data_IF_804477448460
#
_entry.id   IF_804477448460
#
_cell.length_a   1.000
_cell.length_b   1.000
_cell.length_c   1.000
_cell.angle_alpha   90.00
_cell.angle_beta   90.00
_cell.angle_gamma   90.00
#
_symmetry.space_group_name_H-M   'P 1'
#
loop_
_entity.id
_entity.type
_entity.pdbx_description
1 polymer ?
#
# COMPACT_ATOMS: atom_id res chain seq x y z
N UNK A 1 -16.87 -3.92 -4.42
CA UNK A 1 -16.37 -3.17 -3.02
C UNK A 1 -15.01 -2.94 -3.77
N UNK A 2 -14.93 -1.36 -3.39
CA UNK A 2 -13.78 -1.43 -3.43
C UNK A 2 -12.70 -2.03 -3.31
N UNK A 3 -11.56 -1.69 -3.19
CA UNK A 3 -10.43 -2.34 -2.67
C UNK A 3 -9.02 -1.77 -2.75
N UNK A 4 -7.90 -1.86 -1.84
CA UNK A 4 -6.28 -1.12 -1.87
C UNK A 4 -5.80 -2.28 -2.52
N UNK A 5 -4.74 -2.50 -3.12
CA UNK A 5 -3.74 -3.56 -3.53
C UNK A 5 -2.41 -2.61 -3.50
N UNK A 6 -1.71 -3.08 -2.54
CA UNK A 6 -0.08 -2.55 -1.97
C UNK A 6 0.63 -3.07 -3.54
N UNK A 7 1.66 -2.45 -3.82
CA UNK A 7 3.20 -3.05 -4.44
C UNK A 7 3.66 -4.04 -3.60
N UNK A 8 4.21 -4.73 -4.08
CA UNK A 8 5.17 -5.91 -2.92
C UNK A 8 6.43 -4.65 -2.75
N UNK A 9 6.44 -4.96 -1.66
CA UNK A 9 7.68 -4.00 -0.87
C UNK A 9 7.99 -4.78 0.76
N UNK A 10 9.22 -4.28 1.33
CA UNK A 10 8.99 -4.67 2.79
C UNK A 10 7.82 -4.48 3.56
N UNK A 11 7.55 -5.64 4.64
CA UNK A 11 6.44 -5.81 5.50
C UNK A 11 6.19 -3.93 6.02
N UNK A 12 7.01 -3.40 6.87
CA UNK A 12 6.72 -1.75 7.30
C UNK A 12 6.54 -1.21 6.01
N UNK A 13 7.37 -0.98 4.71
CA UNK A 13 6.49 -0.14 3.54
C UNK A 13 5.84 -0.22 3.03
N UNK A 14 4.91 -1.61 3.43
CA UNK A 14 3.47 -2.07 2.62
C UNK A 14 2.61 -0.91 3.54
N UNK A 15 2.70 -1.65 5.36
CA UNK A 15 1.71 -0.98 6.26
C UNK A 15 1.90 0.54 5.73
N UNK A 16 3.38 1.12 5.82
CA UNK A 16 3.15 2.21 5.82
C UNK A 16 2.31 3.46 4.37
N UNK A 17 2.40 2.66 3.38
CA UNK A 17 1.66 2.84 2.18
C UNK A 17 0.37 2.70 2.37
N UNK A 18 -0.57 1.42 2.61
CA UNK A 18 -1.70 1.43 3.31
C UNK A 18 -1.94 2.88 4.48
N UNK A 19 -1.07 2.88 5.20
CA UNK A 19 -1.23 4.31 5.77
C UNK A 19 -1.79 5.57 5.32
N UNK A 20 -0.60 5.48 4.46
CA UNK A 20 -0.68 7.20 3.51
C UNK A 20 -2.28 6.88 2.41
N UNK A 21 -1.90 5.78 2.19
CA UNK A 21 -3.60 5.83 0.96
C UNK A 21 -4.96 6.10 2.10
N UNK A 22 -5.17 5.51 3.39
CA UNK A 22 -6.36 5.65 4.22
C UNK A 22 -5.91 7.03 5.11
N UNK A 23 -5.40 7.53 5.27
CA UNK A 23 -5.06 9.05 5.61
C UNK A 23 -5.30 10.07 4.19
N UNK A 24 -5.07 10.09 3.05
CA UNK A 24 -5.55 10.43 1.94
C UNK A 24 -6.95 10.61 1.48
N UNK A 25 -7.38 9.45 1.47
CA UNK A 25 -8.72 9.16 1.11
C UNK A 25 -9.68 9.18 2.58
N UNK A 26 -9.54 8.56 3.50
CA UNK A 26 -10.65 8.95 4.60
C UNK A 26 -10.55 9.93 5.80
N UNK A 27 -8.91 10.78 6.04
CA UNK A 27 -9.17 11.42 6.99
C UNK A 27 -8.66 12.79 7.12
N UNK A 28 -7.32 12.96 6.61
CA UNK A 28 -6.91 14.33 5.90
C UNK A 28 -7.69 15.27 4.98
N UNK A 29 -9.10 14.82 3.79
CA UNK A 29 -9.92 15.71 3.38
C UNK A 29 -10.74 16.18 4.53
N UNK A 30 -11.47 15.64 5.14
CA UNK A 30 -12.63 15.47 6.27
C UNK A 30 -12.29 16.53 7.34
N UNK A 31 -10.57 16.66 7.81
CA UNK A 31 -10.05 17.36 8.99
C UNK A 31 -10.36 18.46 8.88
N UNK A 32 -10.89 19.16 7.91
CA UNK A 32 -10.94 20.62 6.93
C UNK A 32 -12.59 21.25 7.38
N UNK A 33 -13.49 20.22 7.65
CA UNK A 33 -14.40 20.68 7.88
C UNK A 33 -15.08 20.05 9.23
N UNK A 34 -15.82 21.44 9.95
CA UNK A 34 -16.47 20.79 10.78
C UNK A 34 -17.57 19.48 11.23
N UNK A 35 -17.84 19.26 10.29
CA UNK A 35 -18.74 18.32 10.08
C UNK A 35 -18.03 16.79 9.89
N UNK A 36 -16.69 16.84 9.17
CA UNK A 36 -15.31 15.98 9.08
C UNK A 36 -14.84 15.76 10.03
N UNK A 37 -14.60 16.35 11.39
CA UNK A 37 -13.72 16.22 12.02
C UNK A 37 -14.08 14.81 13.05
N UNK A 38 -15.66 14.84 13.13
CA UNK A 38 -15.90 13.78 13.66
C UNK A 38 -15.54 12.31 13.34
N UNK A 39 -16.23 12.41 11.58
CA UNK A 39 -16.24 11.12 11.16
C UNK A 39 -14.36 11.06 10.92
N UNK A 40 -13.70 12.05 10.82
CA UNK A 40 -12.12 11.60 10.76
C UNK A 40 -11.83 10.98 11.95
N UNK A 41 -12.05 11.71 13.27
CA UNK A 41 -11.66 10.62 14.30
C UNK A 41 -12.12 9.25 14.38
N UNK A 42 -13.06 8.97 13.92
CA UNK A 42 -13.78 7.36 14.18
C UNK A 42 -12.79 6.08 12.88
N UNK A 43 -13.04 7.29 11.83
CA UNK A 43 -12.07 6.64 10.51
C UNK A 43 -10.36 6.25 11.24
N UNK A 44 -9.84 7.25 11.98
CA UNK A 44 -8.43 7.43 12.78
C UNK A 44 -8.43 6.42 13.93
N UNK A 45 -9.39 6.08 14.38
CA UNK A 45 -9.10 4.33 15.57
C UNK A 45 -9.53 3.55 14.61
N UNK A 46 -10.56 3.22 14.02
CA UNK A 46 -11.13 2.00 12.64
C UNK A 46 -9.43 1.97 11.94
N UNK A 47 -8.74 2.87 11.54
CA UNK A 47 -7.52 2.63 10.93
C UNK A 47 -6.30 1.86 12.16
N UNK A 48 -6.42 2.96 13.24
CA UNK A 48 -5.68 2.49 14.68
C UNK A 48 -5.71 0.65 15.03
N UNK A 49 -6.94 0.07 14.98
CA UNK A 49 -7.45 -1.12 15.20
C UNK A 49 -7.05 -2.11 13.75
N UNK A 50 -7.16 -1.56 12.75
CA UNK A 50 -6.99 -2.54 11.46
C UNK A 50 -5.46 -2.42 11.58
N UNK A 51 -4.60 -1.71 11.82
CA UNK A 51 -3.15 -1.33 11.94
C UNK A 51 -2.47 -2.29 12.83
N UNK A 52 -3.06 -2.05 14.03
CA UNK A 52 -2.31 -3.41 15.35
C UNK A 52 -2.91 -4.74 14.71
N UNK A 53 -3.70 -4.89 14.16
CA UNK A 53 -3.79 -6.09 13.93
C UNK A 53 -2.97 -6.70 12.96
N UNK A 54 -2.85 -6.02 11.77
CA UNK A 54 -1.79 -6.33 10.51
C UNK A 54 -0.85 -6.58 11.05
N UNK A 55 -0.10 -5.78 12.20
CA UNK A 55 0.96 -6.01 12.80
C UNK A 55 1.47 -7.61 13.48
N UNK A 56 0.22 -7.23 14.37
CA UNK A 56 0.37 -8.33 15.45
C UNK A 56 0.02 -9.60 14.48
N UNK A 57 -0.85 -10.21 13.66
CA UNK A 57 -0.40 -11.09 12.53
C UNK A 57 0.46 -11.36 12.16
N UNK A 58 1.45 -10.50 11.58
CA UNK A 58 2.28 -11.08 10.86
C UNK A 58 3.21 -10.84 12.29
N UNK A 59 3.65 -10.64 13.06
CA UNK A 59 4.46 -10.96 14.22
C UNK A 59 4.58 -11.87 14.97
N UNK A 60 2.99 -12.37 14.66
CA UNK A 60 2.64 -13.99 15.42
C UNK A 60 3.50 -15.04 14.63
N UNK A 61 3.07 -15.15 13.07
CA UNK A 61 3.45 -15.85 12.31
C UNK A 61 5.21 -15.36 11.51
N UNK A 62 5.48 -14.49 11.67
CA UNK A 62 6.51 -14.54 10.85
C UNK A 62 7.75 -13.91 11.48
N UNK A 63 7.70 -13.33 12.91
CA UNK A 63 8.25 -12.80 13.64
C UNK A 63 8.53 -11.28 13.81
N UNK A 64 9.40 -10.81 14.84
CA UNK A 64 9.72 -9.23 14.18
C UNK A 64 10.25 -8.72 12.98
N UNK A 65 10.39 -9.86 12.41
CA UNK A 65 11.06 -9.53 10.97
C UNK A 65 10.81 -8.67 9.74
N UNK A 66 11.19 -7.48 9.66
CA UNK A 66 10.57 -6.42 9.46
C UNK A 66 11.06 -6.31 7.88
N UNK A 67 12.19 -7.35 7.59
CA UNK A 67 12.50 -7.30 5.76
C UNK A 67 12.03 -8.05 4.95
N UNK A 68 11.20 -8.73 5.62
CA UNK A 68 10.09 -9.85 4.74
C UNK A 68 9.62 -8.89 3.92
N UNK A 69 9.60 -9.44 2.29
CA UNK A 69 8.41 -9.32 1.21
C UNK A 69 7.25 -9.37 1.40
N UNK A 70 6.31 -8.35 1.43
CA UNK A 70 4.52 -8.48 1.52
C UNK A 70 4.19 -7.82 0.77
N UNK A 71 3.02 -8.12 0.18
CA UNK A 71 1.64 -7.34 -0.26
C UNK A 71 0.58 -7.38 0.45
N UNK A 72 0.03 -6.31 0.89
CA UNK A 72 -1.15 -5.92 1.51
C UNK A 72 -2.32 -5.50 0.44
N UNK A 73 -3.34 -6.47 0.62
CA UNK A 73 -4.47 -6.06 0.06
C UNK A 73 -6.16 -6.08 0.91
N UNK A 74 -6.45 -4.86 1.16
CA UNK A 74 -7.43 -4.61 1.71
C UNK A 74 -8.97 -4.38 0.66
N UNK A 75 -9.66 -5.44 0.99
CA UNK A 75 -11.22 -4.45 0.90
C UNK A 75 -11.89 -4.05 1.69
N UNK A 76 -12.30 -2.78 1.43
CA UNK A 76 -13.64 -2.08 2.55
C UNK A 76 -14.57 -1.75 1.81
N UNK A 77 -15.59 -1.34 2.33
CA UNK A 77 -16.68 -0.86 2.42
C UNK A 77 -16.39 0.83 2.08
N UNK A 78 -17.24 1.67 1.99
CA UNK A 78 -17.03 3.19 2.57
C UNK A 78 -18.90 3.50 2.26
N UNK A 79 -19.24 4.73 3.02
CA UNK A 79 -20.55 4.70 3.22
C UNK A 79 -20.69 6.34 3.64
N UNK A 80 -21.76 6.98 2.40
CA UNK A 80 -21.28 8.79 2.72
C UNK A 80 -22.18 8.89 3.87
N UNK A 81 -21.94 9.56 4.58
CA UNK A 81 -22.02 9.88 5.85
C UNK A 81 -23.26 11.67 5.83
N UNK A 82 -22.22 12.54 4.80
CA UNK A 82 -22.39 13.89 4.81
C UNK A 82 -21.80 14.82 3.47
N UNK A 83 -22.82 15.50 3.34
CA UNK A 83 -21.77 16.15 1.84
C UNK A 83 -21.28 17.44 2.15
N UNK A 84 -20.20 18.10 1.72
CA UNK A 84 -20.18 19.72 2.17
C UNK A 84 -19.15 19.82 1.48
N UNK A 85 -19.68 21.38 0.63
CA UNK A 85 -19.05 22.16 -0.59
C UNK A 85 -17.44 22.68 0.14
N UNK A 86 -16.39 22.57 -0.17
CA UNK A 86 -15.41 23.46 -0.33
C UNK A 86 -15.52 24.52 -0.60
N UNK A 87 -15.47 25.81 0.58
CA UNK A 87 -15.35 27.35 -0.25
C UNK A 87 -14.57 27.73 -0.44
N UNK A 88 -13.27 26.69 -1.04
CA UNK A 88 -12.42 27.66 -1.55
C UNK A 88 -12.38 27.11 -2.86
N UNK A 89 -13.11 26.34 -3.22
CA UNK A 89 -13.03 25.24 -4.53
C UNK A 89 -14.48 25.19 -5.13
N UNK A 90 -15.33 25.26 -4.40
CA UNK A 90 -16.89 25.26 -5.06
C UNK A 90 -17.04 23.56 -5.09
N UNK A 91 -16.53 22.74 -4.71
CA UNK A 91 -16.33 21.65 -5.07
C UNK A 91 -17.39 20.78 -3.75
N UNK A 92 -18.13 19.70 -4.05
CA UNK A 92 -18.78 19.20 -3.22
C UNK A 92 -17.88 18.13 -2.51
N UNK A 93 -17.73 17.61 -1.54
CA UNK A 93 -16.96 16.58 -0.80
C UNK A 93 -17.82 15.26 0.38
N UNK A 94 -17.99 14.27 -0.14
CA UNK A 94 -18.22 13.32 0.51
C UNK A 94 -17.67 12.99 1.65
N UNK A 95 -17.91 13.16 2.91
CA UNK A 95 -17.42 12.70 4.15
C UNK A 95 -17.96 11.25 4.09
N UNK A 96 -16.58 10.49 4.50
CA UNK A 96 -17.20 9.13 4.08
C UNK A 96 -16.35 8.41 5.36
N UNK A 97 -17.52 7.20 5.89
CA UNK A 97 -16.91 6.64 7.12
C UNK A 97 -16.31 5.35 6.31
N UNK A 98 -15.19 4.72 6.86
CA UNK A 98 -14.55 3.83 6.65
C UNK A 98 -14.70 2.53 7.15
N UNK A 99 -14.98 1.17 6.23
CA UNK A 99 -15.51 0.41 7.21
C UNK A 99 -14.56 -1.21 6.59
N UNK A 100 -13.63 -1.10 6.83
CA UNK A 100 -12.90 -2.58 6.81
C UNK A 100 -13.50 -3.87 6.48
N UNK A 101 -13.25 -4.61 5.64
CA UNK A 101 -13.59 -6.65 5.43
C UNK A 101 -13.49 -7.14 5.71
N UNK A 102 -11.93 -7.17 4.93
CA UNK A 102 -11.06 -7.94 4.54
C UNK A 102 -9.32 -8.00 4.14
N UNK A 103 -8.60 -7.91 5.17
CA UNK A 103 -7.32 -7.95 4.88
C UNK A 103 -6.71 -9.42 4.42
N UNK A 104 -6.03 -9.74 3.06
CA UNK A 104 -4.98 -10.07 2.38
C UNK A 104 -3.40 -9.81 2.73
N UNK A 105 -3.09 -10.45 3.26
CA UNK A 105 -0.97 -10.06 3.46
C UNK A 105 -0.66 -11.65 2.43
N UNK A 106 -0.18 -11.06 1.58
CA UNK A 106 0.94 -12.25 0.52
C UNK A 106 2.31 -11.76 0.95
N UNK A 107 2.79 -12.99 1.69
CA UNK A 107 4.25 -12.71 1.84
C UNK A 107 4.85 -13.57 1.18
N UNK A 108 6.25 -13.29 0.95
CA UNK A 108 7.28 -13.39 -0.44
C UNK A 108 8.45 -13.81 0.57
N UNK A 109 9.06 -14.96 0.39
CA UNK A 109 10.29 -15.26 1.07
C UNK A 109 11.36 -15.23 -0.13
N UNK A 110 12.84 -14.06 0.38
CA UNK A 110 13.58 -14.30 -0.72
C UNK A 110 13.81 -15.35 -0.96
N UNK A 111 13.92 -16.15 -1.98
CA UNK A 111 14.96 -17.00 -2.77
C UNK A 111 16.02 -16.62 -3.25
N UNK A 112 16.98 -16.52 -2.48
CA UNK A 112 18.49 -16.49 -2.62
C UNK A 112 18.40 -14.79 -3.14
N UNK A 113 19.84 -14.33 -2.82
CA UNK A 113 20.42 -13.37 -3.60
C UNK A 113 21.23 -13.47 -4.51
N UNK A 114 21.23 -13.25 -5.92
CA UNK A 114 22.23 -13.40 -6.92
C UNK A 114 22.92 -12.15 -6.59
N UNK A 115 23.97 -12.15 -6.43
CA UNK A 115 25.64 -11.64 -6.73
C UNK A 115 26.06 -12.13 -8.16
N UNK A 116 26.21 -11.16 -8.27
CA UNK A 116 26.94 -11.71 -9.52
C UNK A 116 27.73 -9.85 -10.34
N UNK A 117 29.34 -10.15 -10.04
CA UNK A 117 30.34 -9.58 -10.68
C UNK A 117 30.14 -8.54 -12.35
N UNK A 118 29.86 -7.77 -12.43
CA UNK A 118 30.47 -7.45 -13.52
C UNK A 118 31.64 -6.97 -14.26
N UNK A 119 32.20 -7.89 -15.23
CA UNK A 119 33.47 -8.20 -15.54
C UNK A 119 33.63 -6.76 -16.57
N UNK A 120 34.86 -6.83 -17.28
CA UNK A 120 35.69 -5.62 -17.92
C UNK A 120 35.43 -5.92 -19.16
N UNK A 121 35.29 -7.63 -19.31
CA UNK A 121 34.77 -8.59 -20.55
C UNK A 121 33.11 -8.24 -20.77
N UNK A 122 32.46 -8.34 -19.90
CA UNK A 122 31.31 -8.07 -20.22
C UNK A 122 30.90 -6.71 -20.41
N UNK A 123 31.64 -5.18 -20.51
CA UNK A 123 31.61 -4.43 -20.47
C UNK A 123 31.97 -4.10 -21.66
N UNK A 124 33.25 -4.75 -21.77
CA UNK A 124 33.92 -4.74 -23.35
C UNK A 124 33.17 -5.20 -24.21
N UNK A 125 32.24 -6.43 -24.02
CA UNK A 125 31.30 -7.12 -24.91
C UNK A 125 30.08 -6.02 -25.34
N UNK A 126 28.89 -5.91 -24.49
CA UNK A 126 28.20 -4.95 -24.54
C UNK A 126 28.44 -3.70 -25.42
N UNK A 127 29.60 -2.79 -25.57
CA UNK A 127 30.13 -2.17 -26.20
C UNK A 127 30.66 -2.24 -27.81
N UNK A 128 30.89 -3.64 -27.79
CA UNK A 128 30.99 -4.15 -29.37
C UNK A 128 30.29 -4.33 -29.83
N UNK A 129 28.75 -5.23 -29.31
CA UNK A 129 27.79 -4.95 -29.68
C UNK A 129 26.41 -4.58 -30.43
N UNK A 130 25.42 -4.09 -31.12
CA UNK A 130 24.70 -3.71 -31.05
C UNK A 130 23.51 -4.58 -30.72
N UNK A 131 22.69 -4.15 -29.58
CA UNK A 131 21.45 -4.79 -28.72
C UNK A 131 20.24 -5.46 -30.23
N UNK A 132 20.52 -6.70 -30.05
CA UNK A 132 19.42 -8.19 -30.84
C UNK A 132 18.33 -8.18 -29.47
N UNK A 133 17.64 -7.99 -29.45
CA UNK A 133 16.06 -8.45 -28.64
C UNK A 133 16.52 -10.24 -28.62
N UNK A 134 16.43 -10.55 -27.01
CA UNK A 134 16.73 -12.15 -27.12
C UNK A 134 15.22 -12.73 -27.33
N UNK A 135 15.27 -13.62 -28.53
CA UNK A 135 13.85 -14.67 -28.83
C UNK A 135 13.76 -15.42 -27.62
N UNK A 136 12.40 -15.14 -27.06
CA UNK A 136 11.90 -15.65 -25.99
C UNK A 136 11.44 -17.15 -26.61
N UNK A 137 12.02 -18.29 -26.60
CA UNK A 137 11.36 -19.51 -26.86
C UNK A 137 10.41 -19.79 -25.92
N UNK A 138 8.93 -19.53 -26.46
CA UNK A 138 7.58 -19.94 -25.36
C UNK A 138 7.54 -21.58 -24.96
N UNK A 139 7.50 -21.86 -24.05
CA UNK A 139 7.67 -23.80 -23.67
C UNK A 139 6.59 -23.58 -22.24
#
# INVERSE_FOLDING_TARGET
MPEFIGRISTVRTAIFRLKRWFYATFFSPFTKFEEGKKIAEENRRMWVMLASKIINEISSKYGSDANLAARIRLTYDSEVVSRVTDPSKGQEIEIRKFIPRKVVIEVYEKKGDIEFDITESDIKEALKGGYEEPKVEES
#
